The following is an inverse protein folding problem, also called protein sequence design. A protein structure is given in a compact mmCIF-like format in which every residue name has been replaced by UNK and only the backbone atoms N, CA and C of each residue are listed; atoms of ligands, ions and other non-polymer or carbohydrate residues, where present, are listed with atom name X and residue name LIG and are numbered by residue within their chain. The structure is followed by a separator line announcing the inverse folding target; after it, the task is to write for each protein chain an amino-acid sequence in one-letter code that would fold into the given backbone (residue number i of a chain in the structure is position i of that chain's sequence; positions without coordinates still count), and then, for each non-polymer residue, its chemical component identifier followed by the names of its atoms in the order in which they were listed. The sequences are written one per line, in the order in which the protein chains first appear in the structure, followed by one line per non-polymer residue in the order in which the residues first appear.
data_IF_065156564452
#
_entry.id   IF_065156564452
#
_cell.length_a   1.000
_cell.length_b   1.000
_cell.length_c   1.000
_cell.angle_alpha   90.00
_cell.angle_beta   90.00
_cell.angle_gamma   90.00
#
_symmetry.space_group_name_H-M   'P 1'
#
loop_
_entity.id
_entity.type
_entity.pdbx_description
1 polymer ?
#
# COMPACT_ATOMS: atom_id res chain seq x y z
N UNK A 1 1.09 -17.71 -8.72
CA UNK A 1 1.14 -18.23 -7.30
C UNK A 1 0.08 -19.08 -7.10
N UNK A 2 -0.17 -19.94 -6.49
CA UNK A 2 -1.28 -20.86 -5.88
C UNK A 2 -1.84 -20.04 -5.01
N UNK A 3 -3.54 -20.45 -5.23
CA UNK A 3 -4.52 -19.72 -4.45
C UNK A 3 -3.66 -20.40 -2.81
N UNK A 4 -3.50 -21.44 -2.64
CA UNK A 4 -3.40 -21.55 -1.01
C UNK A 4 -2.11 -20.51 -0.48
N UNK A 5 -0.95 -20.43 -1.28
CA UNK A 5 0.06 -19.15 -0.65
C UNK A 5 -0.57 -17.82 -0.87
N UNK A 6 -1.17 -17.39 -1.21
CA UNK A 6 -1.95 -16.44 -1.07
C UNK A 6 -2.55 -15.84 0.31
N UNK A 7 -3.53 -16.88 0.54
CA UNK A 7 -3.84 -17.12 1.48
C UNK A 7 -3.10 -17.21 2.82
N UNK A 8 -1.97 -17.68 2.77
CA UNK A 8 -1.29 -18.24 3.85
C UNK A 8 -0.42 -16.51 3.33
N UNK A 9 -0.35 -16.00 3.40
CA UNK A 9 0.40 -14.38 3.06
C UNK A 9 -0.57 -13.73 3.66
N UNK A 10 -1.85 -13.53 3.38
CA UNK A 10 -3.00 -12.60 4.02
C UNK A 10 -3.16 -13.13 5.42
N UNK A 11 -3.03 -14.32 5.70
CA UNK A 11 -3.12 -14.34 7.18
C UNK A 11 -2.41 -14.20 8.45
N UNK A 12 -0.92 -14.51 7.60
CA UNK A 12 0.91 -13.69 8.33
C UNK A 12 0.77 -12.37 8.70
N UNK A 13 0.20 -11.65 7.37
CA UNK A 13 0.04 -10.68 7.17
C UNK A 13 -1.27 -9.74 8.34
N UNK A 14 -2.15 -10.39 8.67
CA UNK A 14 -3.00 -10.01 9.06
C UNK A 14 -2.64 -10.44 11.15
N UNK A 15 -2.16 -11.47 10.98
CA UNK A 15 -1.88 -11.74 12.60
C UNK A 15 -0.53 -10.46 12.82
N UNK A 16 0.41 -10.41 11.95
CA UNK A 16 1.41 -9.24 12.21
C UNK A 16 0.68 -8.19 12.55
N UNK A 17 -0.51 -7.65 11.37
CA UNK A 17 -0.82 -6.13 12.35
C UNK A 17 -2.07 -5.91 13.18
N UNK A 18 -2.50 -7.34 13.65
CA UNK A 18 -2.59 -7.02 15.26
C UNK A 18 -1.93 -7.56 16.35
N UNK A 19 -0.70 -8.13 15.92
CA UNK A 19 0.21 -8.02 17.27
C UNK A 19 0.95 -6.71 17.45
N UNK A 20 0.91 -6.01 16.20
CA UNK A 20 1.62 -4.28 16.17
C UNK A 20 0.15 -3.72 16.56
N UNK A 21 -0.89 -4.21 17.25
CA UNK A 21 -1.80 -2.79 17.27
C UNK A 21 -2.19 -2.04 16.08
N UNK A 22 -2.11 -2.18 14.60
CA UNK A 22 -2.50 -1.86 13.42
C UNK A 22 -3.85 -1.83 13.28
N UNK A 23 -4.40 -2.96 13.28
CA UNK A 23 -6.13 -3.20 13.00
C UNK A 23 -6.84 -2.37 13.59
N UNK A 24 -7.91 -1.37 12.87
CA UNK A 24 -8.68 -0.77 13.47
C UNK A 24 -9.92 -1.39 13.32
N UNK A 25 -11.24 -0.43 13.95
CA UNK A 25 -12.01 -0.90 14.08
C UNK A 25 -12.47 -0.94 12.42
N UNK A 26 -13.59 -1.70 11.79
CA UNK A 26 -13.68 -2.47 10.89
C UNK A 26 -14.82 -0.66 9.64
N UNK A 27 -14.79 -0.44 10.55
CA UNK A 27 -15.58 1.46 10.55
C UNK A 27 -14.54 2.19 10.07
N UNK A 28 -13.50 2.51 10.87
CA UNK A 28 -12.59 3.78 10.29
C UNK A 28 -11.02 3.20 9.69
N UNK A 29 -11.51 2.06 9.64
CA UNK A 29 -10.55 1.15 8.33
C UNK A 29 -11.11 1.25 7.25
N UNK A 30 -12.60 1.43 6.93
CA UNK A 30 -13.06 1.17 5.93
C UNK A 30 -12.96 2.36 5.04
N UNK A 31 -13.11 3.72 6.59
CA UNK A 31 -13.17 5.32 6.07
C UNK A 31 -11.81 5.66 5.42
N UNK A 32 -11.03 5.15 6.39
CA UNK A 32 -9.24 5.44 6.04
C UNK A 32 -9.07 5.09 4.64
N UNK A 33 -9.71 3.74 4.16
CA UNK A 33 -9.47 3.05 2.77
C UNK A 33 -10.11 4.00 1.66
N UNK A 34 -11.49 4.64 2.28
CA UNK A 34 -12.24 5.87 1.24
C UNK A 34 -11.53 7.00 0.76
N UNK A 35 -10.99 7.71 2.18
CA UNK A 35 -10.46 8.20 2.02
C UNK A 35 -8.85 8.40 1.12
N UNK A 36 -8.47 7.44 1.11
CA UNK A 36 -6.96 7.15 0.31
C UNK A 36 -7.50 6.72 -0.98
N UNK A 37 -8.58 6.00 -0.99
CA UNK A 37 -9.09 5.71 -2.73
C UNK A 37 -9.69 6.85 -3.53
N UNK A 38 -9.77 7.85 -2.42
CA UNK A 38 -10.79 9.12 -3.41
C UNK A 38 -9.56 9.89 -4.07
N UNK A 39 -8.34 9.75 -4.13
CA UNK A 39 -7.59 10.30 -4.39
C UNK A 39 -6.78 9.71 -5.88
N UNK A 40 -6.87 10.81 -6.96
CA UNK A 40 -6.32 9.47 -7.95
C UNK A 40 -4.94 9.26 -8.00
N UNK A 41 -3.81 10.59 -7.54
CA UNK A 41 -2.05 10.18 -7.39
C UNK A 41 -2.00 9.35 -6.59
N UNK A 42 -2.93 9.09 -5.66
CA UNK A 42 -2.80 7.76 -4.68
C UNK A 42 -2.92 6.77 -5.55
N UNK A 43 -4.51 6.26 -5.84
CA UNK A 43 -4.70 5.00 -6.86
C UNK A 43 -3.50 5.24 -7.97
N UNK A 44 -2.76 5.53 -8.50
CA UNK A 44 -1.83 5.75 -9.36
C UNK A 44 -0.12 5.33 -8.90
N UNK A 45 -0.40 5.51 -8.05
CA UNK A 45 0.70 5.43 -6.78
C UNK A 45 0.41 4.04 -6.70
N UNK A 46 -0.13 3.31 -6.12
CA UNK A 46 -0.55 1.70 -5.97
C UNK A 46 -0.26 1.42 -7.27
N UNK A 47 -0.63 1.77 -8.32
CA UNK A 47 -0.59 1.01 -9.83
C UNK A 47 1.11 0.92 -9.92
N UNK A 48 1.68 1.92 -9.41
CA UNK A 48 2.97 2.35 -9.86
C UNK A 48 3.94 1.71 -9.26
N UNK A 49 3.79 1.49 -8.18
CA UNK A 49 4.40 0.23 -7.46
C UNK A 49 4.08 -1.17 -7.96
N UNK A 50 2.64 -1.39 -8.36
CA UNK A 50 2.35 -3.14 -9.13
C UNK A 50 2.42 -4.32 -8.04
N UNK A 51 2.02 -5.07 -8.47
CA UNK A 51 2.04 -6.86 -7.78
C UNK A 51 3.35 -6.96 -7.95
N UNK A 52 4.12 -7.10 -7.09
CA UNK A 52 5.45 -8.20 -6.80
C UNK A 52 6.99 -7.00 -7.09
N UNK A 53 6.34 -5.90 -7.35
CA UNK A 53 6.86 -4.89 -7.28
C UNK A 53 7.39 -3.71 -6.05
N UNK A 54 8.73 -3.06 -6.06
CA UNK A 54 8.94 -1.82 -5.09
C UNK A 54 9.37 -1.07 -5.72
N UNK A 55 9.26 0.36 -5.11
CA UNK A 55 9.33 1.21 -5.72
C UNK A 55 10.44 2.21 -4.30
N UNK A 56 11.36 3.42 -4.73
CA UNK A 56 11.61 3.66 -4.08
C UNK A 56 11.30 5.04 -3.69
N UNK A 57 10.71 6.25 -2.67
CA UNK A 57 10.84 7.49 -2.60
C UNK A 57 11.22 7.90 -3.64
N UNK A 58 11.92 8.49 -4.40
CA UNK A 58 12.33 9.30 -5.04
C UNK A 58 11.84 8.97 -6.43
N UNK A 59 12.03 7.73 -7.01
CA UNK A 59 11.31 7.05 -7.92
C UNK A 59 9.56 7.67 -8.23
N UNK A 60 9.05 6.91 -6.66
CA UNK A 60 7.46 7.98 -6.94
C UNK A 60 7.74 9.10 -6.96
N UNK A 61 7.97 10.44 -6.15
CA UNK A 61 8.35 11.41 -6.31
C UNK A 61 8.46 11.80 -7.40
N UNK A 62 9.46 11.21 -8.49
CA UNK A 62 9.94 11.45 -10.09
C UNK A 62 8.82 11.60 -10.97
N UNK A 63 8.54 10.47 -10.50
CA UNK A 63 7.49 9.80 -11.75
C UNK A 63 5.71 10.45 -11.79
N UNK A 64 5.36 11.30 -10.44
CA UNK A 64 4.60 12.00 -10.35
C UNK A 64 4.61 13.02 -9.69
N UNK A 65 5.79 13.81 -10.36
CA UNK A 65 6.37 15.39 -9.69
C UNK A 65 6.07 16.26 -8.74
N UNK A 66 5.73 15.35 -7.71
CA UNK A 66 5.57 15.76 -6.65
C UNK A 66 6.83 16.42 -5.25
N UNK A 67 6.60 17.51 -4.49
CA UNK A 67 7.67 18.01 -3.38
C UNK A 67 7.70 16.62 -2.68
N UNK A 68 8.87 16.80 -2.07
CA UNK A 68 8.73 15.57 -0.43
C UNK A 68 7.95 16.01 0.43
N UNK A 69 7.06 17.21 0.40
CA UNK A 69 6.34 17.17 1.32
C UNK A 69 4.96 16.16 0.68
N UNK A 70 4.70 16.80 -0.14
CA UNK A 70 3.35 16.09 -0.70
C UNK A 70 3.78 14.39 -1.22
N UNK A 71 4.81 14.04 -1.52
CA UNK A 71 5.13 12.36 -1.47
C UNK A 71 4.73 11.82 -0.35
N UNK A 72 5.54 12.52 0.80
CA UNK A 72 5.35 12.11 2.15
C UNK A 72 3.70 11.67 2.59
N UNK A 73 3.14 13.03 2.42
CA UNK A 73 1.48 13.20 2.75
C UNK A 73 0.80 11.63 1.70
N UNK A 74 1.07 11.79 0.69
CA UNK A 74 0.78 10.84 -0.14
C UNK A 74 1.00 9.04 0.75
N UNK A 75 2.16 9.17 0.87
CA UNK A 75 2.77 7.42 0.72
C UNK A 75 2.30 7.13 2.12
N UNK A 76 2.58 8.56 3.63
CA UNK A 76 1.83 8.10 5.09
C UNK A 76 0.05 7.81 4.82
N UNK A 77 -0.40 8.31 3.88
CA UNK A 77 -2.23 7.90 3.99
C UNK A 77 -2.32 6.59 3.65
N UNK A 78 -1.13 6.20 1.95
CA UNK A 78 -1.43 4.95 1.95
C UNK A 78 -0.69 4.19 2.96
N UNK A 79 0.03 4.10 3.68
CA UNK A 79 0.52 3.07 4.61
C UNK A 79 -0.36 3.39 5.81
N UNK A 80 -0.97 4.20 6.35
CA UNK A 80 -2.36 4.49 7.08
C UNK A 80 -3.42 3.59 6.98
N UNK A 81 -3.69 3.88 5.28
CA UNK A 81 -5.04 3.17 4.71
C UNK A 81 -3.96 1.30 4.36
N UNK A 82 -3.49 1.07 4.69
CA UNK A 82 -2.87 -0.43 4.92
C UNK A 82 -2.72 -0.99 3.50
N UNK A 83 -2.65 -0.34 2.27
CA UNK A 83 -2.42 -0.38 1.38
C UNK A 83 -0.86 -0.74 0.39
N UNK A 84 -0.18 0.08 0.79
CA UNK A 84 1.44 -0.15 1.10
C UNK A 84 2.41 -0.28 2.29
N UNK A 85 3.39 -0.90 2.37
CA UNK A 85 4.24 -1.21 3.31
C UNK A 85 5.85 -0.43 3.18
N UNK A 86 6.36 0.36 4.12
CA UNK A 86 7.73 0.46 3.46
C UNK A 86 9.09 -1.05 4.09
N UNK A 87 9.57 -0.85 3.52
CA UNK A 87 11.14 -2.11 3.58
C UNK A 87 12.23 -0.85 3.64
N UNK A 88 13.35 -1.08 4.40
CA UNK A 88 14.57 -0.97 3.98
C UNK A 88 14.71 -1.72 3.54
N UNK A 89 16.06 -1.26 2.17
CA UNK A 89 17.05 -2.24 1.92
C UNK A 89 18.60 -1.50 1.28
N UNK A 90 19.16 -2.26 1.82
CA UNK A 90 20.56 -1.17 1.38
C UNK A 90 20.77 0.34 1.64
N UNK A 91 19.95 0.78 3.52
CA UNK A 91 20.18 1.69 3.33
C UNK A 91 18.92 2.77 2.89
N UNK A 92 18.19 2.51 1.94
CA UNK A 92 17.23 2.59 0.98
C UNK A 92 15.77 2.59 1.65
N UNK A 93 14.52 3.19 1.81
CA UNK A 93 13.29 2.86 2.21
C UNK A 93 12.75 2.76 0.63
N UNK A 94 12.15 1.80 0.57
CA UNK A 94 11.51 1.17 -0.70
C UNK A 94 9.68 0.97 0.14
N UNK A 95 8.34 1.13 -0.74
CA UNK A 95 7.49 0.71 -0.95
C UNK A 95 7.32 -0.25 -1.86
N UNK A 96 6.46 -1.47 -1.05
CA UNK A 96 5.73 -2.41 -1.63
C UNK A 96 4.11 -2.60 -1.44
N UNK A 97 3.34 -2.98 -2.12
CA UNK A 97 2.44 -3.62 -1.69
C UNK A 97 1.76 -4.32 -0.57
N UNK A 98 0.98 -4.46 0.05
CA UNK A 98 0.15 -5.09 1.23
C UNK A 98 -0.24 -6.01 0.04
N UNK A 99 -0.92 -7.39 0.69
CA UNK A 99 -2.27 -8.49 0.24
C UNK A 99 -3.67 -7.07 0.14
N UNK A 100 -3.85 -6.12 0.76
CA UNK A 100 -4.83 -5.55 0.29
C UNK A 100 -4.60 -4.32 -0.69
N UNK A 101 -3.39 -3.85 -0.76
CA UNK A 101 -2.93 -3.03 -2.25
C UNK A 101 -2.75 -3.89 -3.23
N UNK A 102 -2.69 -5.51 -3.01
CA UNK A 102 -2.68 -6.56 -4.50
C UNK A 102 -4.25 -6.65 -5.01
N UNK A 103 -4.90 -6.90 -3.69
CA UNK A 103 -5.98 -7.34 -4.06
C UNK A 103 -7.12 -5.85 -4.41
N UNK A 104 -6.80 -4.68 -4.17
CA UNK A 104 -6.97 -3.89 -4.82
C UNK A 104 -7.31 -3.37 -6.00
N UNK A 105 -5.90 -4.16 -6.79
CA UNK A 105 -5.48 -4.12 -7.97
C UNK A 105 -6.01 -5.04 -8.93
N UNK A 106 -6.33 -6.29 -8.50
CA UNK A 106 -6.82 -7.25 -8.46
C UNK A 106 -8.53 -7.40 -9.44
N UNK A 107 -9.39 -6.36 -7.97
CA UNK A 107 -10.43 -6.16 -8.38
C UNK A 107 -11.26 -5.39 -8.89
N UNK A 108 -10.46 -3.81 -8.58
CA UNK A 108 -10.88 -2.41 -9.23
C UNK A 108 -10.84 -2.35 -10.53
N UNK A 109 -9.26 -2.54 -10.85
CA UNK A 109 -8.82 -2.12 -12.29
C UNK A 109 -8.64 -3.11 -13.58
N UNK A 110 -9.10 -4.27 -13.51
CA UNK A 110 -9.66 -5.53 -14.56
C UNK A 110 -10.65 -5.44 -14.53
N UNK A 111 -12.09 -4.27 -14.61
CA UNK A 111 -13.21 -4.41 -14.99
C UNK A 111 -13.03 -3.22 -15.29
#
# INVERSE_FOLDING_TARGET
MGTSELLKRKQEWLERLKKEGKLRDPTEDHKMGLIALQNRTRREIIKFIGIGGKRSFDEIKKKFNLTDAQAKMHLDLLEQALFIESAEEDGKKYYILTPRGEAYLENVEWR
#
